data_IF_536239569260
#
_entry.id   IF_536239569260
#
_cell.length_a   1.000
_cell.length_b   1.000
_cell.length_c   1.000
_cell.angle_alpha   90.00
_cell.angle_beta   90.00
_cell.angle_gamma   90.00
#
_symmetry.space_group_name_H-M   'P 1'
#
loop_
_entity.id
_entity.type
_entity.pdbx_description
1 polymer ?
#
# COMPACT_ATOMS: atom_id res chain seq x y z
N UNK A 1 10.97 28.49 -22.60
CA UNK A 1 10.84 27.32 -21.11
C UNK A 1 9.40 27.23 -21.17
N UNK A 2 8.85 25.80 -21.88
CA UNK A 2 7.24 25.68 -22.25
C UNK A 2 7.40 24.76 -20.59
N UNK A 3 6.21 25.36 -19.68
CA UNK A 3 6.05 24.87 -18.71
C UNK A 3 5.12 23.75 -19.23
N UNK A 4 5.70 22.14 -18.70
CA UNK A 4 5.08 21.09 -19.01
C UNK A 4 4.18 21.04 -18.03
N UNK A 5 3.22 21.24 -17.90
CA UNK A 5 2.05 20.60 -17.55
C UNK A 5 2.14 19.25 -17.36
N UNK A 6 2.19 18.81 -15.70
CA UNK A 6 1.92 17.24 -15.76
C UNK A 6 0.55 17.17 -15.78
N UNK A 7 -0.56 17.09 -17.06
CA UNK A 7 -1.99 16.48 -17.62
C UNK A 7 -2.04 15.01 -16.95
N UNK A 8 -0.89 14.41 -16.59
CA UNK A 8 -1.33 13.12 -15.97
C UNK A 8 -2.35 12.88 -14.62
N UNK A 9 -3.24 12.15 -14.99
CA UNK A 9 -4.00 11.74 -13.34
C UNK A 9 -3.26 11.29 -12.76
N UNK A 10 -3.02 11.13 -11.55
CA UNK A 10 -2.11 10.67 -10.35
C UNK A 10 -3.07 10.07 -9.27
N UNK A 11 -3.32 9.03 -9.64
CA UNK A 11 -4.23 8.15 -8.43
C UNK A 11 -3.60 7.96 -7.48
N UNK A 12 -2.36 7.91 -7.05
CA UNK A 12 -1.56 8.18 -5.93
C UNK A 12 -1.78 9.14 -5.11
N UNK A 13 -2.05 9.98 -5.75
CA UNK A 13 -2.21 11.09 -4.60
C UNK A 13 -4.07 11.55 -4.60
N UNK A 14 -4.73 11.07 -5.55
CA UNK A 14 -5.86 11.34 -5.39
C UNK A 14 -6.81 10.21 -4.12
N UNK A 15 -7.49 11.08 -3.34
CA UNK A 15 -7.58 10.79 -1.87
C UNK A 15 -9.24 10.00 -2.23
N UNK A 16 -10.41 10.71 -3.47
CA UNK A 16 -11.15 10.36 -4.10
C UNK A 16 -11.20 8.77 -4.58
N UNK A 17 -10.26 8.91 -5.87
CA UNK A 17 -10.07 7.56 -6.44
C UNK A 17 -9.32 6.46 -5.33
N UNK A 18 -8.26 6.41 -4.69
CA UNK A 18 -7.80 5.90 -3.57
C UNK A 18 -9.32 5.02 -2.66
N UNK A 19 -10.02 6.08 -2.45
CA UNK A 19 -11.30 5.57 -1.79
C UNK A 19 -12.38 4.85 -2.02
N UNK A 20 -12.48 5.50 -3.17
CA UNK A 20 -12.99 4.55 -4.18
C UNK A 20 -13.09 2.95 -4.84
N UNK A 21 -11.63 2.65 -4.84
CA UNK A 21 -10.89 1.43 -5.59
C UNK A 21 -10.94 0.72 -3.89
N UNK A 22 -10.68 1.46 -2.66
CA UNK A 22 -10.77 0.22 -1.38
C UNK A 22 -12.41 0.15 -1.07
N UNK A 23 -13.24 1.48 -1.59
CA UNK A 23 -14.31 1.11 -1.38
C UNK A 23 -15.01 -0.45 -2.08
N UNK A 24 -14.78 -0.30 -3.18
CA UNK A 24 -15.47 -1.20 -4.03
C UNK A 24 -14.78 -2.39 -3.39
N UNK A 25 -13.34 -3.09 -3.54
CA UNK A 25 -12.90 -4.16 -2.86
C UNK A 25 -13.25 -4.49 -2.21
N UNK A 26 -13.98 -3.66 -1.16
CA UNK A 26 -14.17 -4.08 0.39
C UNK A 26 -15.30 -4.94 0.40
N UNK A 27 -16.38 -4.35 -0.62
CA UNK A 27 -17.63 -5.35 -0.99
C UNK A 27 -17.68 -6.22 -1.24
N UNK A 28 -16.16 -6.95 -2.07
CA UNK A 28 -15.88 -8.33 -2.34
C UNK A 28 -15.37 -9.03 -1.07
N UNK A 29 -15.79 -10.24 -0.35
CA UNK A 29 -15.43 -10.90 0.65
C UNK A 29 -14.07 -11.71 -0.14
N UNK A 30 -13.05 -11.51 0.30
CA UNK A 30 -11.88 -12.24 0.18
C UNK A 30 -11.68 -13.81 0.23
N UNK A 31 -13.29 -14.07 1.05
CA UNK A 31 -13.31 -16.10 1.00
C UNK A 31 -13.72 -16.29 -0.14
N UNK A 32 -14.59 -15.33 -1.40
CA UNK A 32 -14.99 -15.51 -2.36
C UNK A 32 -14.05 -15.53 -3.59
N UNK A 33 -13.00 -15.03 -2.93
CA UNK A 33 -12.13 -15.01 -4.65
C UNK A 33 -11.25 -16.56 -4.87
N UNK A 34 -11.37 -16.12 -6.63
CA UNK A 34 -10.56 -17.58 -6.83
C UNK A 34 -9.74 -17.94 -6.18
N UNK A 35 -9.05 -19.35 -5.76
CA UNK A 35 -7.79 -20.05 -5.35
C UNK A 35 -6.70 -19.68 -6.40
N UNK A 36 -6.47 -18.86 -6.84
CA UNK A 36 -5.11 -18.83 -7.54
C UNK A 36 -5.55 -16.98 -7.76
N UNK A 37 -6.43 -16.40 -6.87
CA UNK A 37 -6.30 -14.74 -6.65
C UNK A 37 -5.88 -14.53 -4.77
N UNK A 38 -6.41 -15.71 -4.31
CA UNK A 38 -5.96 -15.42 -3.15
C UNK A 38 -4.59 -15.85 -2.77
N UNK A 39 -3.61 -16.91 -3.73
CA UNK A 39 -2.36 -17.18 -3.51
C UNK A 39 -2.09 -15.98 -4.07
N UNK A 40 -2.11 -15.19 -5.42
CA UNK A 40 -1.53 -14.15 -5.52
C UNK A 40 -1.36 -12.83 -4.87
N UNK A 41 -2.68 -12.48 -4.16
CA UNK A 41 -2.85 -11.65 -2.90
C UNK A 41 -1.98 -12.10 -1.71
N UNK A 42 -2.10 -13.01 -1.17
CA UNK A 42 -1.64 -13.53 -0.47
C UNK A 42 0.21 -13.88 -0.34
N UNK A 43 0.62 -14.22 -1.45
CA UNK A 43 1.63 -14.29 -1.63
C UNK A 43 3.02 -13.37 -2.71
N UNK A 44 2.06 -12.75 -3.35
CA UNK A 44 2.46 -12.18 -4.72
C UNK A 44 3.96 -10.98 -3.86
N UNK A 45 3.28 -10.55 -3.17
CA UNK A 45 3.96 -9.82 -2.08
C UNK A 45 5.42 -9.95 -1.27
N UNK A 46 4.88 -11.27 -0.88
CA UNK A 46 6.22 -12.02 -0.19
C UNK A 46 7.18 -12.25 -1.34
N UNK A 47 6.21 -12.53 -2.08
CA UNK A 47 7.29 -13.28 -3.66
C UNK A 47 8.58 -12.31 -4.20
N UNK A 48 7.46 -10.69 -3.84
CA UNK A 48 8.71 -9.90 -4.70
C UNK A 48 9.20 -9.27 -4.01
N UNK A 49 8.60 -8.96 -2.81
CA UNK A 49 9.68 -8.37 -1.17
C UNK A 49 10.33 -9.32 -1.21
N UNK A 50 10.68 -10.94 -1.26
CA UNK A 50 11.97 -11.26 -0.53
C UNK A 50 12.90 -11.91 -1.76
N UNK A 51 12.36 -11.73 -3.17
CA UNK A 51 13.27 -11.40 -4.62
C UNK A 51 13.58 -10.35 -4.55
N UNK A 52 13.28 -8.95 -4.13
CA UNK A 52 13.96 -7.55 -3.37
C UNK A 52 15.23 -7.78 -2.65
N UNK A 53 15.10 -8.35 -1.28
CA UNK A 53 15.66 -8.19 -0.33
C UNK A 53 16.94 -9.85 -0.84
N UNK A 54 16.30 -10.71 -1.60
CA UNK A 54 17.50 -11.68 -1.82
C UNK A 54 18.15 -11.36 -2.76
N UNK A 55 17.66 -10.71 -3.62
CA UNK A 55 18.56 -9.77 -5.48
C UNK A 55 19.37 -8.91 -4.60
N UNK A 56 20.42 -8.56 -4.26
CA UNK A 56 21.96 -7.27 -4.38
C UNK A 56 21.74 -6.35 -5.25
N UNK A 57 20.91 -5.33 -4.99
CA UNK A 57 20.98 -3.76 -5.56
C UNK A 57 19.43 -4.30 -6.55
N UNK A 58 18.54 -5.10 -6.51
CA UNK A 58 17.09 -5.33 -6.77
C UNK A 58 16.25 -4.24 -5.92
N UNK A 59 16.39 -3.83 -4.67
CA UNK A 59 15.77 -3.09 -3.92
C UNK A 59 15.70 -1.70 -4.31
N UNK A 60 16.99 -1.01 -4.79
CA UNK A 60 17.53 0.19 -5.51
C UNK A 60 16.87 0.35 -6.86
N UNK A 61 16.87 -0.46 -7.88
CA UNK A 61 16.20 -0.96 -8.75
C UNK A 61 14.42 -0.76 -9.03
N UNK A 62 14.28 -1.51 -8.10
CA UNK A 62 12.76 -1.53 -7.84
C UNK A 62 11.81 -0.06 -7.42
N UNK A 63 12.45 0.11 -6.12
CA UNK A 63 12.42 1.55 -5.64
C UNK A 63 12.40 2.99 -6.75
N UNK A 64 13.67 2.95 -7.51
CA UNK A 64 13.65 3.82 -8.98
C UNK A 64 12.67 3.63 -9.63
N UNK A 65 12.43 2.31 -10.08
CA UNK A 65 11.06 2.37 -11.20
C UNK A 65 10.07 2.72 -10.63
N UNK A 66 9.46 2.53 -9.37
CA UNK A 66 8.45 2.66 -8.67
C UNK A 66 8.71 4.13 -8.44
N UNK A 67 9.31 4.88 -8.03
CA UNK A 67 9.47 6.39 -7.83
C UNK A 67 9.24 6.75 -9.10
N UNK A 68 9.87 6.18 -10.18
CA UNK A 68 9.62 6.91 -11.71
C UNK A 68 8.16 6.74 -11.84
N UNK A 69 7.83 5.76 -11.85
CA UNK A 69 6.13 5.25 -11.68
C UNK A 69 4.86 6.04 -11.39
N UNK A 70 5.72 6.43 -9.88
CA UNK A 70 5.13 7.37 -9.00
C UNK A 70 5.10 9.17 -9.16
N UNK A 71 6.09 9.06 -10.13
CA UNK A 71 6.35 10.61 -10.76
C UNK A 71 6.90 11.35 -9.29
N UNK A 72 7.48 10.64 -8.25
CA UNK A 72 8.44 11.34 -7.38
C UNK A 72 10.41 11.20 -7.40
N UNK A 73 10.35 11.28 -8.32
CA UNK A 73 11.67 10.63 -8.72
C UNK A 73 13.13 11.76 -8.10
N UNK A 74 12.76 12.38 -7.13
CA UNK A 74 13.96 13.29 -6.91
C UNK A 74 14.62 13.08 -5.63
N UNK A 75 14.44 12.19 -4.58
CA UNK A 75 15.25 12.28 -3.31
C UNK A 75 14.91 10.68 -2.91
N UNK A 76 15.34 9.94 -4.19
CA UNK A 76 16.20 8.34 -3.53
C UNK A 76 17.81 8.36 -3.02
N UNK A 77 17.85 8.90 -2.18
CA UNK A 77 19.06 8.59 -1.50
C UNK A 77 19.36 7.30 -1.83
N UNK A 78 20.74 6.94 -2.41
CA UNK A 78 20.68 5.31 -2.56
C UNK A 78 21.60 4.84 -1.56
N UNK A 79 20.72 4.57 -0.86
CA UNK A 79 21.51 4.16 0.51
C UNK A 79 21.22 2.20 0.34
N UNK A 80 22.82 2.16 -0.72
CA UNK A 80 23.00 0.93 -0.55
C UNK A 80 23.63 0.17 1.02
N UNK A 81 22.57 -0.42 1.74
CA UNK A 81 22.84 -1.27 2.92
C UNK A 81 23.21 -2.89 2.26
N UNK A 82 24.47 -2.78 2.32
CA UNK A 82 25.16 -4.18 2.30
C UNK A 82 25.05 -4.84 3.23
N UNK A 83 23.86 -5.68 3.41
CA UNK A 83 23.18 -6.52 3.78
C UNK A 83 24.34 -7.86 4.34
N UNK A 84 24.40 -8.23 5.38
CA UNK A 84 25.09 -9.62 5.71
C UNK A 84 23.95 -10.28 4.94
N UNK A 85 24.65 -11.55 4.44
CA UNK A 85 23.57 -13.08 4.31
C UNK A 85 22.58 -13.37 4.80
N UNK A 86 22.99 -13.85 6.60
CA UNK A 86 22.56 -13.93 7.39
C UNK A 86 21.30 -13.01 7.77
N UNK A 87 21.80 -11.66 8.00
CA UNK A 87 20.97 -10.99 8.36
C UNK A 87 19.62 -10.66 6.79
N UNK A 88 19.79 -10.72 5.64
CA UNK A 88 18.78 -11.01 4.52
C UNK A 88 18.36 -12.09 4.64
N UNK A 89 18.71 -13.26 5.17
CA UNK A 89 17.67 -14.39 5.23
C UNK A 89 16.29 -14.23 6.74
N UNK A 90 17.43 -13.66 8.00
CA UNK A 90 16.48 -13.51 9.36
C UNK A 90 15.23 -12.33 8.59
N UNK A 91 15.74 -10.57 7.65
CA UNK A 91 14.95 -10.04 7.12
C UNK A 91 14.03 -10.67 6.15
N UNK A 92 14.03 -11.29 5.28
CA UNK A 92 13.21 -12.23 4.71
C UNK A 92 11.98 -13.25 5.41
N UNK A 93 12.65 -13.92 6.07
CA UNK A 93 12.02 -15.02 7.51
C UNK A 93 11.01 -14.00 8.15
N UNK A 94 11.57 -13.36 8.21
CA UNK A 94 10.35 -12.24 9.18
C UNK A 94 9.54 -11.50 8.55
N UNK A 95 10.05 -10.82 7.49
CA UNK A 95 8.79 -10.49 6.03
C UNK A 95 7.74 -11.66 5.88
N UNK A 96 8.41 -12.74 5.42
CA UNK A 96 7.52 -13.61 5.44
C UNK A 96 6.21 -14.80 6.14
N UNK A 97 6.84 -14.00 7.88
CA UNK A 97 6.05 -14.44 9.06
C UNK A 97 5.27 -13.10 9.17
N UNK A 98 5.44 -12.33 9.06
CA UNK A 98 4.71 -11.07 9.34
C UNK A 98 3.41 -10.87 8.25
N UNK A 99 3.75 -11.21 6.90
CA UNK A 99 2.76 -10.87 5.49
C UNK A 99 1.55 -12.48 6.06
N UNK A 100 2.50 -13.69 6.50
CA UNK A 100 1.34 -14.95 6.57
C UNK A 100 0.68 -14.47 7.92
N UNK A 101 0.95 -14.07 8.94
CA UNK A 101 0.33 -13.62 10.03
C UNK A 101 -1.00 -12.33 9.30
N UNK A 102 -0.23 -11.29 8.77
CA UNK A 102 -1.47 -10.17 8.28
C UNK A 102 -2.52 -10.58 7.39
N UNK A 103 -1.85 -11.82 6.46
CA UNK A 103 -2.80 -12.69 5.13
C UNK A 103 -4.04 -13.19 6.67
N UNK A 104 -3.30 -13.80 7.23
CA UNK A 104 -4.65 -15.13 8.17
C UNK A 104 -5.14 -14.14 8.91
N UNK A 105 -4.79 -13.02 9.88
CA UNK A 105 -5.44 -11.86 10.30
C UNK A 105 -6.56 -11.34 9.83
N UNK A 106 -6.43 -11.04 8.13
CA UNK A 106 -7.01 -10.27 7.47
C UNK A 106 -8.10 -10.94 6.52
N UNK A 107 -7.96 -12.05 6.54
CA UNK A 107 -9.03 -13.16 6.51
C UNK A 107 -9.77 -13.11 7.58
N UNK A 108 -9.13 -13.51 8.89
CA UNK A 108 -10.02 -14.08 10.04
C UNK A 108 -11.27 -12.16 10.34
N UNK A 109 -10.12 -11.00 10.44
CA UNK A 109 -11.06 -9.76 10.28
C UNK A 109 -11.69 -9.58 9.77
N UNK A 110 -11.93 -9.87 8.25
CA UNK A 110 -12.96 -9.59 7.45
C UNK A 110 -14.27 -10.66 7.88
N UNK A 111 -13.78 -11.91 8.24
CA UNK A 111 -15.12 -12.83 9.27
C UNK A 111 -15.70 -12.41 10.38
N UNK A 112 -14.89 -11.56 11.11
CA UNK A 112 -15.17 -11.10 12.64
C UNK A 112 -15.90 -10.05 12.81
N UNK A 113 -15.38 -9.11 11.83
CA UNK A 113 -16.15 -7.68 11.26
C UNK A 113 -17.45 -7.64 10.80
N UNK A 114 -17.82 -8.47 9.44
CA UNK A 114 -19.24 -9.04 8.95
C UNK A 114 -19.84 -9.27 10.58
N UNK A 115 -19.39 -10.53 10.96
CA UNK A 115 -20.26 -10.69 11.84
C UNK A 115 -20.77 -9.88 12.80
N UNK A 116 -19.95 -8.93 13.13
CA UNK A 116 -20.12 -7.78 14.62
C UNK A 116 -21.03 -6.67 13.88
N UNK A 117 -21.06 -6.40 12.43
CA UNK A 117 -21.89 -5.25 11.87
C UNK A 117 -23.00 -6.34 12.06
N UNK A 118 -23.47 -7.59 11.60
CA UNK A 118 -24.51 -8.18 11.69
C UNK A 118 -25.60 -8.36 13.06
N UNK A 119 -24.26 -7.98 13.90
CA UNK A 119 -24.99 -8.64 15.27
C UNK A 119 -25.30 -7.05 15.34
N UNK A 120 -25.03 -5.82 15.10
CA UNK A 120 -25.36 -4.28 14.91
C UNK A 120 -26.89 -4.58 13.98
N UNK A 121 -27.10 -5.26 13.38
CA UNK A 121 -28.48 -5.08 12.62
C UNK A 121 -28.13 -4.49 11.42
N UNK A 122 -27.33 -4.35 11.00
CA UNK A 122 -27.09 -3.46 9.92
C UNK A 122 -27.77 -4.16 8.37
N UNK A 123 -28.76 -3.81 7.64
CA UNK A 123 -29.15 -4.92 6.86
C UNK A 123 -28.30 -5.19 5.86
N UNK A 124 -27.16 -4.16 5.24
CA UNK A 124 -25.97 -4.65 4.36
C UNK A 124 -24.76 -4.47 4.77
N UNK A 125 -23.64 -5.09 5.76
CA UNK A 125 -22.87 -5.22 6.05
C UNK A 125 -21.74 -5.32 5.25
N UNK A 126 -21.66 -5.26 3.97
CA UNK A 126 -20.57 -5.24 3.06
C UNK A 126 -20.78 -3.75 2.68
N UNK A 127 -21.67 -3.15 2.19
CA UNK A 127 -22.06 -1.79 2.06
C UNK A 127 -21.45 -0.61 2.86
N UNK A 128 -22.16 -0.90 3.91
CA UNK A 128 -21.22 -0.14 5.35
C UNK A 128 -19.64 -0.66 5.89
N UNK A 129 -19.26 -1.64 5.56
CA UNK A 129 -17.96 -1.78 5.65
C UNK A 129 -16.86 -1.04 4.52
N UNK A 130 -17.45 -1.18 3.06
CA UNK A 130 -16.93 -0.35 2.01
C UNK A 130 -17.14 0.71 2.28
N UNK A 131 -17.88 1.54 2.63
CA UNK A 131 -18.05 2.87 2.69
C UNK A 131 -17.35 3.29 4.04
N UNK A 132 -17.55 2.68 5.13
CA UNK A 132 -16.23 2.65 6.41
C UNK A 132 -14.76 2.49 5.66
N UNK A 133 -14.45 1.63 4.78
CA UNK A 133 -13.23 1.73 4.50
C UNK A 133 -12.67 2.46 3.26
N UNK A 134 -13.74 3.06 2.54
CA UNK A 134 -13.15 3.77 1.76
C UNK A 134 -13.18 5.37 2.43
N UNK A 135 -13.95 5.68 3.46
CA UNK A 135 -13.72 6.98 4.23
C UNK A 135 -12.54 7.01 5.26
N UNK A 136 -11.89 5.80 5.57
CA UNK A 136 -10.55 5.86 6.26
C UNK A 136 -9.29 5.78 5.36
N UNK A 137 -9.85 5.34 4.14
CA UNK A 137 -8.51 5.47 2.85
C UNK A 137 -8.46 6.96 2.32
N UNK A 138 -9.80 7.50 2.15
CA UNK A 138 -9.91 9.05 1.80
C UNK A 138 -9.49 10.26 3.13
N UNK A 139 -9.51 9.62 4.44
CA UNK A 139 -8.94 10.50 5.55
C UNK A 139 -7.01 10.52 5.33
N UNK A 140 -6.84 9.25 5.05
CA UNK A 140 -5.75 8.38 5.37
C UNK A 140 -4.57 9.54 4.56
N UNK A 141 -4.83 9.16 3.21
CA UNK A 141 -4.75 10.07 1.60
C UNK A 141 -4.53 11.38 2.36
N UNK A 142 -5.66 12.04 2.47
CA UNK A 142 -5.37 13.65 2.73
C UNK A 142 -4.44 14.03 3.95
N UNK A 143 -4.70 13.12 4.92
CA UNK A 143 -3.42 13.50 5.78
C UNK A 143 -2.12 13.58 5.35
N UNK A 144 -1.78 12.37 4.27
CA UNK A 144 -0.74 12.26 4.00
C UNK A 144 0.12 13.54 2.79
N UNK A 145 -1.22 13.49 2.43
CA UNK A 145 -0.82 14.52 1.14
C UNK A 145 -0.73 16.31 1.70
N UNK A 146 -1.36 16.43 2.82
CA UNK A 146 -1.15 17.62 3.91
C UNK A 146 0.26 17.88 4.27
N UNK A 147 0.62 16.34 4.57
CA UNK A 147 1.98 16.32 5.57
C UNK A 147 3.23 16.29 4.36
N UNK A 148 2.98 16.07 3.03
CA UNK A 148 4.05 16.27 2.17
C UNK A 148 3.66 17.83 1.79
N UNK A 149 2.90 18.26 1.46
CA UNK A 149 2.87 19.28 1.26
C UNK A 149 3.31 20.34 2.07
N UNK A 150 3.50 20.55 3.84
CA UNK A 150 4.06 21.13 4.23
C UNK A 150 5.61 20.85 4.39
N UNK A 151 6.04 19.58 4.13
CA UNK A 151 7.38 19.41 3.93
C UNK A 151 7.79 20.09 2.97
N UNK A 152 7.08 20.40 1.70
CA UNK A 152 7.92 20.62 0.10
C UNK A 152 7.44 22.23 0.80
N UNK A 153 6.94 22.48 1.14
CA UNK A 153 6.89 24.26 1.75
C UNK A 153 7.57 24.29 2.84
N UNK A 154 8.09 23.70 3.64
CA UNK A 154 9.38 24.27 4.59
C UNK A 154 10.83 24.20 3.86
N UNK A 155 11.15 22.65 3.12
CA UNK A 155 12.30 22.74 2.30
C UNK A 155 12.36 24.15 1.17
N UNK A 156 10.96 25.07 0.38
CA UNK A 156 11.25 25.92 -0.47
C UNK A 156 11.80 27.49 0.50
N UNK A 157 11.38 27.41 1.88
CA UNK A 157 11.92 28.53 3.12
C UNK A 157 13.26 28.05 3.33
N UNK A 158 13.62 27.22 3.09
CA UNK A 158 15.21 26.68 3.33
C UNK A 158 16.24 26.94 2.66
N UNK A 159 15.68 26.93 1.16
CA UNK A 159 16.32 26.66 -0.23
C UNK A 159 16.41 28.20 -0.91
N UNK A 160 15.57 29.16 0.11
CA UNK A 160 15.81 30.88 -0.35
C UNK A 160 16.38 31.77 0.22
#
# INVERSE_FOLDING_TARGET
>A
MTEQKDTGYRFLTDPWGQAAAVGVLTLFPVRKYPGWLKFTLGWGGVAATTAVVATPGAATTVLRKLSEWTGDAEDLEEVSIELKPATRAGLAVATGAAWYGGWRLSVWSDTAVENLVRKLRIPAPRLALGAAAGWATWWQVKQANERIAAKRAERKRTSA
#
